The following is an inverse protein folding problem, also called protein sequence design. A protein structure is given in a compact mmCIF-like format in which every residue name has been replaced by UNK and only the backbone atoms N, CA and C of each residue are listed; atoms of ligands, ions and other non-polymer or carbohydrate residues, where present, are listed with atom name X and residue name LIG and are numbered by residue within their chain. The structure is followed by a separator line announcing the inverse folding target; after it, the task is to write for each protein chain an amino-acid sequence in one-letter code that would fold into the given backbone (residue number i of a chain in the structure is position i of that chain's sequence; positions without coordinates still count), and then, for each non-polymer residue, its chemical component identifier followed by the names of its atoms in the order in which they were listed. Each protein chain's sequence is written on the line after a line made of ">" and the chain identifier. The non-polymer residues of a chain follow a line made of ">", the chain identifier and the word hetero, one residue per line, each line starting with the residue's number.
data_IF_004001146916
#
_entry.id   IF_004001146916
#
_cell.length_a   1.000
_cell.length_b   1.000
_cell.length_c   1.000
_cell.angle_alpha   90.00
_cell.angle_beta   90.00
_cell.angle_gamma   90.00
#
_symmetry.space_group_name_H-M   'P 1'
#
loop_
_entity.id
_entity.type
_entity.pdbx_description
1 polymer ?
#
# COMPACT_ATOMS: atom_id res chain seq x y z
N UNK A 1 7.87 22.21 0.62
CA UNK A 1 9.06 23.55 1.00
C UNK A 1 10.04 22.64 1.89
N UNK A 2 9.83 22.05 2.46
CA UNK A 2 10.95 21.44 2.99
C UNK A 2 12.21 20.52 2.73
N UNK A 3 11.20 19.60 1.61
CA UNK A 3 12.37 19.29 0.53
C UNK A 3 13.57 19.99 -0.25
N UNK A 4 12.71 21.14 -0.73
CA UNK A 4 13.58 22.26 -1.35
C UNK A 4 14.81 22.74 -0.44
N UNK A 5 14.30 22.99 1.00
CA UNK A 5 15.34 23.58 1.84
C UNK A 5 16.25 22.19 2.25
N UNK A 6 15.88 21.25 2.51
CA UNK A 6 17.23 20.51 2.83
C UNK A 6 18.01 19.90 1.81
N UNK A 7 17.57 20.05 0.61
CA UNK A 7 18.66 19.93 -0.48
C UNK A 7 19.39 21.04 -0.79
N UNK A 8 19.13 22.31 -0.75
CA UNK A 8 19.70 23.12 -1.59
C UNK A 8 19.02 23.63 -2.25
N UNK A 9 17.93 23.09 -3.08
CA UNK A 9 17.68 23.40 -4.18
C UNK A 9 16.92 25.22 -4.36
N UNK A 10 17.36 25.48 -6.00
CA UNK A 10 16.79 26.84 -6.17
C UNK A 10 15.24 26.28 -6.23
N UNK A 11 14.60 27.94 -5.48
CA UNK A 11 13.15 27.78 -6.12
C UNK A 11 12.69 27.86 -7.24
N UNK A 12 12.87 28.16 -8.27
CA UNK A 12 13.16 27.86 -9.69
C UNK A 12 12.95 26.50 -10.60
N UNK A 13 13.63 25.18 -9.49
CA UNK A 13 13.37 23.76 -9.71
C UNK A 13 12.06 23.68 -9.06
N UNK A 14 10.72 23.72 -8.31
CA UNK A 14 9.91 24.06 -7.92
C UNK A 14 9.28 22.99 -9.31
N UNK A 15 8.91 23.64 -10.39
CA UNK A 15 8.33 23.15 -11.08
C UNK A 15 8.28 21.58 -11.80
N UNK A 16 9.93 21.74 -12.14
CA UNK A 16 10.45 20.53 -12.25
C UNK A 16 10.33 19.18 -11.37
N UNK A 17 10.15 19.39 -9.83
CA UNK A 17 10.67 18.79 -9.02
C UNK A 17 8.63 18.55 -8.58
N UNK A 18 7.94 19.05 -8.82
CA UNK A 18 6.23 19.21 -8.92
C UNK A 18 5.74 17.45 -10.19
N UNK A 19 6.16 18.10 -11.12
CA UNK A 19 6.38 17.26 -12.16
C UNK A 19 6.36 15.72 -12.22
N UNK A 20 7.66 15.41 -11.79
CA UNK A 20 8.52 14.57 -11.14
C UNK A 20 7.27 13.28 -10.00
N UNK A 21 7.02 14.31 -8.80
CA UNK A 21 6.10 14.09 -7.65
C UNK A 21 5.27 13.98 -8.05
N UNK A 22 4.32 14.16 -9.04
CA UNK A 22 3.02 13.78 -9.52
C UNK A 22 3.08 12.65 -10.70
N UNK A 23 4.25 12.04 -11.13
CA UNK A 23 4.20 11.35 -12.07
C UNK A 23 4.58 9.86 -11.01
N UNK A 24 5.33 10.00 -9.89
CA UNK A 24 5.81 9.44 -8.99
C UNK A 24 4.44 8.87 -7.82
N UNK A 25 3.58 10.17 -7.74
CA UNK A 25 2.27 9.58 -6.94
C UNK A 25 1.50 8.46 -7.32
N UNK A 26 1.50 8.16 -8.44
CA UNK A 26 0.75 6.77 -8.88
C UNK A 26 1.29 5.49 -8.91
N UNK A 27 2.81 5.30 -8.55
CA UNK A 27 3.34 4.23 -8.32
C UNK A 27 3.05 4.01 -6.78
N UNK A 28 3.32 5.08 -6.13
CA UNK A 28 3.05 5.12 -4.40
C UNK A 28 1.85 4.95 -4.19
N UNK A 29 0.86 5.21 -4.79
CA UNK A 29 -0.32 4.68 -4.42
C UNK A 29 -0.35 3.44 -4.32
N UNK A 30 -0.58 2.65 -5.40
CA UNK A 30 -0.36 1.25 -6.00
C UNK A 30 0.56 0.37 -5.18
N UNK A 31 1.40 1.01 -4.62
CA UNK A 31 2.64 0.17 -3.83
C UNK A 31 1.89 0.70 -2.17
N UNK A 32 1.54 1.30 -2.12
CA UNK A 32 0.74 1.75 -0.96
C UNK A 32 -0.48 0.08 -0.44
N UNK A 33 -1.20 0.72 -1.59
CA UNK A 33 -2.38 0.01 -1.16
C UNK A 33 -2.42 -2.11 -1.48
N UNK A 34 -1.29 -1.85 -2.40
CA UNK A 34 -0.88 -3.51 -2.50
C UNK A 34 -0.23 -3.87 -1.46
N UNK A 35 0.83 -3.35 -0.34
CA UNK A 35 1.65 -3.83 0.83
C UNK A 35 0.20 -3.81 1.55
N UNK A 36 -0.72 -2.87 1.68
CA UNK A 36 -1.87 -3.11 2.98
C UNK A 36 -2.41 -4.54 2.48
N UNK A 37 -2.94 -5.10 1.28
CA UNK A 37 -3.06 -6.01 1.07
C UNK A 37 -2.78 -7.08 1.33
N UNK A 38 -1.69 -7.41 0.91
CA UNK A 38 -0.54 -8.26 1.61
C UNK A 38 -0.12 -8.21 2.98
N UNK A 39 -0.12 -7.40 3.42
CA UNK A 39 -0.04 -7.19 5.05
C UNK A 39 -0.93 -7.92 5.82
N UNK A 40 -2.12 -7.39 5.30
CA UNK A 40 -3.62 -8.29 6.03
C UNK A 40 -3.23 -10.08 5.63
N UNK A 41 -2.91 -10.45 4.50
CA UNK A 41 -2.91 -11.44 4.17
C UNK A 41 -1.95 -12.08 5.02
N UNK A 42 -0.93 -12.00 4.93
CA UNK A 42 0.50 -12.33 6.07
C UNK A 42 -0.46 -12.40 7.59
N UNK A 43 -0.44 -11.16 7.55
CA UNK A 43 -1.35 -10.96 9.24
C UNK A 43 -2.34 -12.24 9.57
N UNK A 44 -3.35 -12.47 8.82
CA UNK A 44 -4.42 -13.46 8.58
C UNK A 44 -3.77 -15.20 8.72
N UNK A 45 -2.79 -15.32 7.64
CA UNK A 45 -2.31 -16.36 7.75
C UNK A 45 -1.22 -16.82 9.31
N UNK A 46 -0.70 -15.44 10.10
CA UNK A 46 0.24 -15.69 10.85
C UNK A 46 -0.81 -16.04 12.34
N UNK A 47 -1.96 -15.26 11.99
CA UNK A 47 -2.94 -15.55 13.39
C UNK A 47 -4.03 -16.53 13.16
N UNK A 48 -4.51 -17.25 12.01
CA UNK A 48 -5.20 -17.24 11.95
C UNK A 48 -4.29 -19.76 11.10
N UNK A 49 -3.17 -18.96 11.04
CA UNK A 49 -2.52 -20.14 10.86
C UNK A 49 -2.82 -20.55 9.24
N UNK A 50 -2.39 -21.65 8.36
CA UNK A 50 -2.00 -21.79 7.42
C UNK A 50 -3.19 -22.15 6.46
N UNK A 51 -4.48 -22.49 6.69
CA UNK A 51 -5.53 -22.85 6.20
C UNK A 51 -6.59 -22.32 6.56
N UNK A 52 -6.60 -21.00 6.91
CA UNK A 52 -7.29 -19.72 7.38
C UNK A 52 -8.08 -19.40 6.32
N UNK A 53 -8.14 -19.42 4.45
CA UNK A 53 -8.85 -19.07 3.64
C UNK A 53 -10.29 -20.08 3.71
N UNK A 54 -9.80 -21.55 3.51
CA UNK A 54 -10.44 -22.73 3.47
C UNK A 54 -11.51 -22.71 4.45
N UNK A 55 -11.14 -22.75 5.89
CA UNK A 55 -12.07 -22.60 7.06
C UNK A 55 -12.81 -21.66 6.89
N UNK A 56 -12.61 -20.06 6.75
CA UNK A 56 -13.83 -19.64 6.20
C UNK A 56 -15.00 -18.98 5.51
N UNK A 57 -14.16 -20.12 4.13
CA UNK A 57 -14.97 -20.59 3.29
C UNK A 57 -16.05 -21.79 3.63
N UNK A 58 -15.48 -22.66 4.07
CA UNK A 58 -16.10 -23.80 4.41
C UNK A 58 -17.51 -22.98 5.81
N UNK A 59 -16.72 -22.46 6.86
CA UNK A 59 -17.81 -22.01 7.85
C UNK A 59 -18.61 -20.83 7.32
N UNK A 60 -18.61 -19.98 5.85
CA UNK A 60 -19.67 -19.37 5.56
C UNK A 60 -20.56 -20.11 4.42
N UNK A 61 -20.35 -21.53 4.26
CA UNK A 61 -21.34 -22.11 3.15
C UNK A 61 -21.67 -22.60 3.94
N UNK A 62 -21.48 -23.39 5.12
CA UNK A 62 -22.29 -23.76 6.04
C UNK A 62 -23.03 -23.22 6.89
N UNK A 63 -23.04 -22.10 7.05
CA UNK A 63 -24.08 -21.00 7.66
C UNK A 63 -25.44 -20.40 6.77
N UNK A 64 -25.20 -20.60 6.10
CA UNK A 64 -26.37 -19.86 4.70
C UNK A 64 -27.22 -21.26 4.58
N UNK A 65 -26.51 -22.48 4.64
CA UNK A 65 -27.53 -24.13 4.44
C UNK A 65 -28.19 -24.31 5.42
#
# INVERSE_FOLDING_TARGET
>A
MLVVSIFGFPVEAIPLLTVITTITDIPNTILNTTGNTVSSMLVSRLVEGKDWLIDKTAITTKKIS
#
